data_IF_451302439510
#
_entry.id   IF_451302439510
#
_cell.length_a   1.000
_cell.length_b   1.000
_cell.length_c   1.000
_cell.angle_alpha   90.00
_cell.angle_beta   90.00
_cell.angle_gamma   90.00
#
_symmetry.space_group_name_H-M   'P 1'
#
loop_
_entity.id
_entity.type
_entity.pdbx_description
1 polymer ?
#
# COMPACT_ATOMS: atom_id res chain seq x y z
N UNK A 1 -28.50 13.12 -5.67
CA UNK A 1 -27.66 11.84 -5.90
C UNK A 1 -25.90 12.20 -6.36
N UNK A 2 -24.98 11.88 -5.64
CA UNK A 2 -24.11 12.99 -5.74
C UNK A 2 -22.90 11.57 -6.81
N UNK A 3 -22.83 11.43 -8.53
CA UNK A 3 -22.36 10.64 -9.23
C UNK A 3 -20.76 11.14 -8.48
N UNK A 4 -20.67 9.40 -8.47
CA UNK A 4 -18.83 8.89 -8.30
C UNK A 4 -18.69 9.17 -9.39
N UNK A 5 -17.10 10.29 -9.77
CA UNK A 5 -16.41 10.29 -11.15
C UNK A 5 -15.99 8.75 -11.27
N UNK A 6 -15.84 8.42 -12.05
CA UNK A 6 -15.54 6.74 -12.36
C UNK A 6 -14.06 6.78 -12.43
N UNK A 7 -13.02 7.89 -12.44
CA UNK A 7 -11.66 7.56 -12.21
C UNK A 7 -11.99 7.15 -10.23
N UNK A 8 -12.20 7.62 -9.57
CA UNK A 8 -12.50 7.62 -8.29
C UNK A 8 -12.72 5.92 -7.73
N UNK A 9 -13.32 5.19 -8.58
CA UNK A 9 -13.86 4.17 -8.43
C UNK A 9 -12.54 3.32 -9.07
N UNK A 10 -11.78 3.57 -10.24
CA UNK A 10 -10.74 3.05 -10.63
C UNK A 10 -9.81 2.83 -9.46
N UNK A 11 -9.40 4.33 -8.95
CA UNK A 11 -8.19 4.68 -8.18
C UNK A 11 -8.84 3.64 -6.84
N UNK A 12 -9.73 3.43 -6.40
CA UNK A 12 -10.26 3.19 -5.25
C UNK A 12 -10.08 1.29 -5.31
N UNK A 13 -9.86 1.26 -6.33
CA UNK A 13 -10.17 -0.45 -6.82
C UNK A 13 -8.39 -0.89 -6.74
N UNK A 14 -7.94 0.18 -7.50
CA UNK A 14 -6.17 -0.27 -7.76
C UNK A 14 -5.56 -0.34 -6.41
N UNK A 15 -6.21 1.08 -5.29
CA UNK A 15 -5.68 1.05 -4.42
C UNK A 15 -5.66 -0.88 -3.30
N UNK A 16 -7.06 -1.21 -3.64
CA UNK A 16 -7.11 -2.17 -2.93
C UNK A 16 -6.60 -3.71 -3.35
N UNK A 17 -6.09 -3.74 -4.46
CA UNK A 17 -5.75 -4.75 -4.96
C UNK A 17 -3.72 -4.71 -4.95
N UNK A 18 -3.25 -3.44 -4.52
CA UNK A 18 -2.31 -3.22 -3.76
C UNK A 18 -2.20 -3.36 -2.54
N UNK A 19 -3.34 -3.14 -1.70
CA UNK A 19 -3.10 -2.91 0.09
C UNK A 19 -3.28 -4.88 0.06
N UNK A 20 -3.92 -5.32 -1.07
CA UNK A 20 -4.30 -7.00 -0.61
C UNK A 20 -2.88 -7.69 -1.03
N UNK A 21 -2.17 -7.43 -2.12
CA UNK A 21 -0.87 -8.00 -2.84
C UNK A 21 -0.10 -7.52 -1.53
N UNK A 22 0.15 -6.37 -1.01
CA UNK A 22 1.45 -6.03 0.20
C UNK A 22 0.70 -7.20 1.34
N UNK A 23 -0.51 -6.92 1.66
CA UNK A 23 -0.54 -8.30 3.04
C UNK A 23 0.19 -9.75 2.40
N UNK A 24 -0.72 -10.49 1.26
CA UNK A 24 -0.31 -11.47 0.76
C UNK A 24 1.36 -11.54 0.94
N UNK A 25 1.87 -10.68 0.33
CA UNK A 25 3.69 -10.78 0.13
C UNK A 25 4.48 -10.84 1.43
N UNK A 26 3.83 -9.55 2.65
CA UNK A 26 4.50 -9.83 3.49
C UNK A 26 3.94 -10.74 4.58
N UNK A 27 2.89 -11.45 4.69
CA UNK A 27 2.49 -12.49 5.62
C UNK A 27 3.11 -14.04 4.68
N UNK A 28 3.49 -14.02 3.72
CA UNK A 28 4.04 -14.87 2.99
C UNK A 28 5.62 -14.90 3.77
N UNK A 29 6.51 -13.91 3.64
CA UNK A 29 8.03 -13.36 4.03
C UNK A 29 7.99 -13.73 5.46
N UNK A 30 6.50 -13.21 5.97
CA UNK A 30 6.87 -13.48 7.70
C UNK A 30 6.63 -14.90 8.00
N UNK A 31 5.42 -15.62 7.26
CA UNK A 31 5.56 -16.69 7.69
C UNK A 31 6.91 -18.08 7.22
N UNK A 32 7.60 -17.69 6.40
CA UNK A 32 8.94 -18.17 6.30
C UNK A 32 9.94 -17.78 7.05
N UNK A 33 10.36 -16.65 7.47
CA UNK A 33 11.20 -16.44 8.50
C UNK A 33 10.85 -16.50 9.94
N UNK A 34 9.61 -17.11 10.48
CA UNK A 34 8.91 -16.66 11.87
C UNK A 34 8.14 -18.46 11.97
N UNK A 35 8.57 -19.25 13.23
CA UNK A 35 7.91 -20.25 13.57
C UNK A 35 6.99 -19.99 13.85
N UNK A 36 6.10 -19.33 13.90
CA UNK A 36 4.75 -18.94 14.36
C UNK A 36 3.49 -19.63 13.50
N UNK A 37 2.51 -19.71 14.21
CA UNK A 37 0.87 -19.95 13.41
C UNK A 37 0.80 -18.76 12.32
N UNK A 38 0.25 -19.55 11.43
CA UNK A 38 0.10 -18.40 9.99
C UNK A 38 -1.11 -17.64 10.33
N UNK A 39 -2.43 -18.15 11.17
CA UNK A 39 -2.62 -16.92 11.17
C UNK A 39 -2.64 -15.92 12.06
N UNK A 40 -1.89 -16.22 12.73
CA UNK A 40 -1.41 -15.44 14.21
C UNK A 40 -0.73 -14.33 13.56
N UNK A 41 0.45 -14.45 12.33
CA UNK A 41 1.42 -13.84 11.54
C UNK A 41 0.26 -12.87 10.70
N UNK A 42 -0.83 -13.87 10.27
CA UNK A 42 -1.77 -12.95 8.53
C UNK A 42 -2.57 -11.83 9.78
N UNK A 43 -3.24 -12.14 10.88
CA UNK A 43 -3.49 -11.50 11.67
C UNK A 43 -2.98 -9.86 12.21
N UNK A 44 -1.64 -10.13 12.92
CA UNK A 44 -0.20 -9.50 12.89
C UNK A 44 -0.32 -8.27 11.63
N UNK A 45 -0.31 -8.76 10.55
CA UNK A 45 0.30 -7.95 9.34
C UNK A 45 -0.91 -7.47 8.85
N UNK A 46 -2.12 -8.00 8.95
CA UNK A 46 -3.35 -7.14 8.98
C UNK A 46 -3.30 -5.84 9.34
N UNK A 47 -3.34 -6.29 11.06
CA UNK A 47 -3.22 -4.91 11.56
C UNK A 47 -2.39 -3.91 11.68
N UNK A 48 -1.14 -4.02 11.23
CA UNK A 48 -0.07 -3.38 11.13
C UNK A 48 -0.39 -2.62 9.65
N UNK A 49 -0.72 -3.00 8.79
CA UNK A 49 -1.24 -2.78 7.37
C UNK A 49 -2.68 -1.37 7.65
N UNK A 50 -3.50 -1.93 8.82
CA UNK A 50 -4.55 -1.20 8.93
C UNK A 50 -4.26 -0.02 9.91
N UNK A 51 -3.67 -0.46 10.24
CA UNK A 51 -2.75 0.64 11.67
C UNK A 51 -4.15 0.53 12.68
N UNK A 52 -4.43 -0.92 12.98
CA UNK A 52 -5.20 -1.39 13.70
C UNK A 52 -4.86 -1.11 15.23
N UNK A 53 -3.70 -1.41 15.49
CA UNK A 53 -2.88 -1.56 16.73
C UNK A 53 -3.45 -2.67 17.85
N UNK A 54 -4.28 -3.42 17.25
CA UNK A 54 -4.66 -4.80 17.60
C UNK A 54 -2.59 -6.03 17.41
N UNK A 55 -2.84 -7.25 18.81
CA UNK A 55 -1.70 -7.83 18.64
C UNK A 55 -2.50 -8.94 18.96
N UNK A 56 -1.95 -10.35 18.77
CA UNK A 56 -2.33 -11.55 18.78
C UNK A 56 -0.70 -11.78 19.74
N UNK A 57 -0.41 -11.16 20.02
CA UNK A 57 0.86 -11.42 21.41
C UNK A 57 1.84 -11.62 20.68
N UNK A 58 1.91 -11.89 19.39
CA UNK A 58 3.39 -12.87 19.52
C UNK A 58 4.31 -11.37 18.52
N UNK A 59 3.55 -10.11 18.74
CA UNK A 59 4.60 -8.85 17.87
C UNK A 59 6.18 -8.74 19.00
N UNK A 60 6.05 -9.43 20.17
CA UNK A 60 6.99 -8.84 20.59
C UNK A 60 8.18 -10.17 20.52
N UNK A 61 7.65 -10.87 20.01
CA UNK A 61 8.45 -12.60 19.92
C UNK A 61 9.15 -12.83 18.56
N UNK A 62 8.69 -12.21 17.70
CA UNK A 62 9.26 -12.02 15.89
C UNK A 62 10.88 -11.33 16.12
N UNK A 63 11.68 -12.01 15.13
CA UNK A 63 12.89 -11.59 15.47
C UNK A 63 13.28 -10.01 14.76
N UNK A 64 13.84 -9.80 15.01
CA UNK A 64 14.61 -8.30 14.46
C UNK A 64 14.37 -7.44 13.59
N UNK A 65 13.85 -8.89 12.35
CA UNK A 65 14.22 -8.58 10.81
C UNK A 65 12.07 -8.82 10.66
N UNK A 66 11.87 -9.15 11.14
CA UNK A 66 10.14 -9.39 11.65
C UNK A 66 9.91 -7.61 11.62
N UNK A 67 10.18 -7.60 12.98
CA UNK A 67 9.40 -6.31 13.52
C UNK A 67 9.91 -4.95 12.64
N UNK A 68 11.23 -4.88 11.73
CA UNK A 68 11.24 -3.77 10.88
C UNK A 68 10.52 -4.01 10.04
N UNK A 69 9.89 -5.33 9.41
CA UNK A 69 9.06 -5.29 8.06
C UNK A 69 7.33 -4.62 8.89
N UNK A 70 7.09 -5.17 9.99
CA UNK A 70 6.08 -4.69 10.62
C UNK A 70 6.28 -2.88 11.19
N UNK A 71 7.17 -2.79 11.16
CA UNK A 71 7.13 -0.91 11.43
C UNK A 71 7.07 -0.52 10.13
N UNK A 72 7.42 -0.88 8.87
CA UNK A 72 7.77 -0.23 7.77
C UNK A 72 6.18 -0.51 6.81
N UNK A 73 5.31 -1.92 7.72
CA UNK A 73 3.70 -2.02 7.31
C UNK A 73 2.83 -1.17 7.72
N UNK A 74 3.05 -0.24 8.96
CA UNK A 74 2.79 -0.01 9.79
C UNK A 74 2.71 1.79 9.30
N UNK A 75 3.78 1.86 9.32
CA UNK A 75 4.22 2.98 8.31
C UNK A 75 3.45 3.69 6.57
N UNK A 76 3.63 2.75 5.78
CA UNK A 76 2.83 2.45 4.59
C UNK A 76 1.03 2.30 4.85
N UNK A 77 0.61 2.13 5.92
CA UNK A 77 -0.66 1.62 6.57
C UNK A 77 -1.03 3.13 6.57
N UNK A 78 -0.37 4.23 7.29
CA UNK A 78 -0.81 5.37 8.08
C UNK A 78 -0.37 6.57 6.65
N UNK A 79 0.64 6.51 6.11
CA UNK A 79 0.78 7.39 5.10
C UNK A 79 0.14 7.21 3.99
N UNK A 80 0.16 5.87 3.53
CA UNK A 80 -1.03 5.03 2.40
C UNK A 80 0.49 4.88 1.36
N UNK A 81 0.42 3.67 0.77
CA UNK A 81 1.84 3.17 0.07
C UNK A 81 2.18 4.30 -1.32
N UNK A 82 0.52 4.50 -1.87
CA UNK A 82 0.51 5.55 -2.76
C UNK A 82 1.02 6.73 -2.74
N UNK A 83 0.67 7.57 -1.58
CA UNK A 83 1.36 8.86 -0.94
C UNK A 83 3.12 9.12 -0.93
N UNK A 84 2.89 8.12 -0.18
CA UNK A 84 5.00 7.34 -0.05
C UNK A 84 5.48 7.38 -1.07
N UNK A 85 5.01 6.63 -2.56
CA UNK A 85 5.15 6.58 -3.82
C UNK A 85 5.68 7.96 -4.22
N UNK A 86 4.46 8.64 -4.21
CA UNK A 86 4.07 9.73 -5.36
C UNK A 86 5.04 10.82 -4.22
N UNK A 87 5.34 10.87 -3.27
CA UNK A 87 6.38 11.86 -2.59
C UNK A 87 7.71 11.36 -3.27
N UNK A 88 8.26 9.97 -3.61
CA UNK A 88 9.56 9.76 -3.33
C UNK A 88 9.75 10.01 -4.92
N UNK A 89 8.69 9.68 -5.91
CA UNK A 89 8.68 10.29 -7.00
C UNK A 89 8.80 11.62 -7.16
N UNK A 90 9.58 12.32 -7.75
CA UNK A 90 9.73 13.88 -8.52
C UNK A 90 8.89 13.84 -9.27
N UNK A 91 7.90 14.19 -9.36
CA UNK A 91 6.87 14.94 -10.23
C UNK A 91 7.26 15.83 -10.91
N UNK A 92 8.35 15.10 -12.48
CA UNK A 92 8.55 15.77 -13.22
C UNK A 92 7.10 15.85 -13.90
N UNK A 93 6.62 17.21 -13.66
CA UNK A 93 5.41 17.82 -13.80
C UNK A 93 4.89 17.86 -15.49
N UNK A 94 4.89 16.72 -16.25
CA UNK A 94 4.90 16.44 -17.52
C UNK A 94 4.11 17.63 -18.28
N UNK A 95 4.76 18.96 -18.15
CA UNK A 95 3.62 20.09 -19.15
C UNK A 95 3.12 19.37 -19.66
N UNK A 96 1.66 19.82 -19.56
CA UNK A 96 0.81 19.28 -20.65
C UNK A 96 0.18 20.87 -21.90
N UNK A 97 1.62 20.11 -22.45
CA UNK A 97 1.54 21.33 -23.64
C UNK A 97 0.48 20.89 -25.01
N UNK A 98 -0.69 21.07 -24.54
CA UNK A 98 -1.80 21.13 -25.61
C UNK A 98 -1.21 21.47 -26.74
N UNK A 99 -0.89 20.79 -28.02
CA UNK A 99 -0.66 21.35 -28.97
C UNK A 99 -1.89 21.69 -29.53
N UNK A 100 -1.54 23.01 -30.50
CA UNK A 100 -3.40 23.59 -30.32
C UNK A 100 -3.40 22.67 -31.86
N UNK A 101 -4.46 22.01 -32.33
CA UNK A 101 -5.05 21.85 -33.72
C UNK A 101 -4.63 23.17 -34.33
N UNK A 102 -3.58 23.16 -35.21
CA UNK A 102 -3.26 24.29 -36.13
C UNK A 102 -4.02 23.31 -37.37
N UNK A 103 -5.01 23.52 -37.57
CA UNK A 103 -6.35 23.40 -38.86
C UNK A 103 -5.15 24.15 -39.97
N UNK A 104 -4.27 23.70 -40.55
CA UNK A 104 -4.02 24.43 -41.59
C UNK A 104 -4.46 24.44 -42.88
N UNK A 105 -5.45 25.37 -43.28
CA UNK A 105 -5.87 25.02 -44.56
C UNK A 105 -4.89 25.34 -45.98
N UNK A 106 -4.84 24.45 -46.47
CA UNK A 106 -4.04 24.00 -47.77
C UNK A 106 -4.23 25.32 -48.13
#
# INVERSE_FOLDING_TARGET
GHRLPPQTVRKALTLTFLYVGTILGSAFILSLTEPFDFRGVFFEVVSALGTVGLSTGITGELSDTGKLILILLMFWGRVGIVTFVYGMLETEDKTRISYADTNVPI
#
